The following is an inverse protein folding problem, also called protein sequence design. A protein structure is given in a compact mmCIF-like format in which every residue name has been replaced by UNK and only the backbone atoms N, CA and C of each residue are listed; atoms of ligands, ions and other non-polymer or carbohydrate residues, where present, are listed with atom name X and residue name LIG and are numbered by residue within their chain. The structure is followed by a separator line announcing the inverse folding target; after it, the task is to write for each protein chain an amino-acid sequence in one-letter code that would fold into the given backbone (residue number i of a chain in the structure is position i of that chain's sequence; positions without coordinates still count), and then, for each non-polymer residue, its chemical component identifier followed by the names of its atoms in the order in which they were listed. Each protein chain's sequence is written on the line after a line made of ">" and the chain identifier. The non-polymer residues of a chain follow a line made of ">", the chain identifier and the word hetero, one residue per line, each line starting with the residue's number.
data_IF_033092029664
#
_entry.id   IF_033092029664
#
_cell.length_a   1.000
_cell.length_b   1.000
_cell.length_c   1.000
_cell.angle_alpha   90.00
_cell.angle_beta   90.00
_cell.angle_gamma   90.00
#
_symmetry.space_group_name_H-M   'P 1'
#
loop_
_entity.id
_entity.type
_entity.pdbx_description
1 polymer ?
#
# COMPACT_ATOMS: atom_id res chain seq x y z
N UNK A 1 -19.82 -0.25 -0.03
CA UNK A 1 -20.94 0.98 -0.57
C UNK A 1 -20.34 0.25 -2.41
N UNK A 2 -21.67 0.24 -3.33
CA UNK A 2 -21.24 -0.58 -4.47
C UNK A 2 -21.76 -0.16 -5.69
N UNK A 3 -22.28 1.16 -5.86
CA UNK A 3 -21.70 2.41 -6.61
C UNK A 3 -21.53 3.62 -6.85
N UNK A 4 -20.54 4.28 -7.19
CA UNK A 4 -20.18 5.70 -7.28
C UNK A 4 -20.86 6.34 -8.57
N UNK A 5 -21.53 7.54 -8.90
CA UNK A 5 -21.68 7.79 -10.33
C UNK A 5 -20.55 8.85 -10.82
N UNK A 6 -19.42 8.14 -11.38
CA UNK A 6 -18.14 8.67 -11.58
C UNK A 6 -16.76 7.96 -10.70
N UNK A 7 -15.69 8.79 -10.68
CA UNK A 7 -14.50 8.24 -10.32
C UNK A 7 -14.34 9.12 -8.48
N UNK A 8 -14.21 8.29 -7.55
CA UNK A 8 -14.70 9.73 -6.35
C UNK A 8 -13.22 8.92 -5.29
N UNK A 9 -12.45 10.00 -4.25
CA UNK A 9 -11.96 8.86 -3.75
C UNK A 9 -12.98 9.32 -1.85
N UNK A 10 -12.70 7.92 -1.10
CA UNK A 10 -13.05 8.00 -0.34
C UNK A 10 -11.87 7.20 0.66
N UNK A 11 -11.84 7.75 2.04
CA UNK A 11 -11.08 7.27 3.25
C UNK A 11 -11.69 6.34 3.88
N UNK A 12 -11.07 5.17 4.01
CA UNK A 12 -12.14 4.06 4.88
C UNK A 12 -11.73 3.67 6.25
N UNK A 13 -11.83 3.06 7.22
CA UNK A 13 -11.24 2.17 8.01
C UNK A 13 -10.98 0.94 7.65
N UNK A 14 -9.78 0.21 7.13
CA UNK A 14 -9.77 -0.79 6.79
C UNK A 14 -8.84 -1.85 7.48
N UNK A 15 -8.69 -2.96 7.40
CA UNK A 15 -7.85 -3.90 7.68
C UNK A 15 -7.11 -4.58 6.25
N UNK A 16 -5.98 -4.97 5.88
CA UNK A 16 -5.76 -5.64 4.97
C UNK A 16 -5.67 -7.24 5.19
N UNK A 17 -6.16 -8.05 4.90
CA UNK A 17 -6.58 -9.35 4.92
C UNK A 17 -5.85 -10.10 4.28
N UNK A 18 -5.18 -9.96 3.32
CA UNK A 18 -4.79 -10.98 2.12
C UNK A 18 -3.96 -9.69 1.53
N UNK A 19 -2.35 -10.43 1.18
CA UNK A 19 -1.25 -9.84 -0.07
C UNK A 19 -1.35 -10.77 -1.34
N UNK A 20 -2.30 -10.30 -1.93
CA UNK A 20 -2.61 -10.92 -3.59
C UNK A 20 -1.33 -11.35 -4.32
N UNK A 21 -0.91 -10.02 -4.07
CA UNK A 21 0.29 -9.89 -5.58
C UNK A 21 1.60 -9.29 -4.51
N UNK A 22 2.59 -10.01 -3.97
CA UNK A 22 3.56 -9.67 -3.16
C UNK A 22 3.94 -8.49 -3.61
N UNK A 23 4.85 -7.59 -2.81
CA UNK A 23 5.56 -6.47 -3.23
C UNK A 23 6.60 -6.72 -4.50
N UNK A 24 6.66 -5.41 -5.56
CA UNK A 24 7.46 -6.10 -6.79
C UNK A 24 7.49 -5.08 -7.33
N UNK A 25 8.63 -4.65 -7.87
CA UNK A 25 8.95 -3.68 -8.98
C UNK A 25 9.12 -4.21 -10.48
N UNK A 26 7.32 -2.89 -11.24
CA UNK A 26 7.25 -3.80 -12.84
C UNK A 26 7.40 -1.87 -12.92
N UNK A 27 7.60 -1.92 -14.16
CA UNK A 27 7.86 -1.00 -15.05
C UNK A 27 8.94 0.44 -14.56
N UNK A 28 9.50 0.10 -13.75
CA UNK A 28 9.91 0.84 -13.06
C UNK A 28 9.11 1.66 -11.39
N UNK A 29 8.10 1.01 -11.08
CA UNK A 29 7.18 1.39 -10.44
C UNK A 29 6.72 -0.04 -9.40
N UNK A 30 6.87 0.53 -7.58
CA UNK A 30 6.17 -0.52 -6.50
C UNK A 30 4.98 -0.54 -6.95
N UNK A 31 4.42 -2.27 -7.09
CA UNK A 31 3.32 -2.59 -6.92
C UNK A 31 3.27 -3.41 -5.78
N UNK A 32 2.38 -3.50 -5.85
CA UNK A 32 1.47 -4.32 -4.66
C UNK A 32 -0.03 -4.62 -4.93
N UNK A 33 -0.73 -5.94 -4.85
CA UNK A 33 -1.69 -6.42 -5.06
C UNK A 33 -2.46 -6.48 -3.26
N UNK A 34 -3.25 -6.18 -2.58
CA UNK A 34 -3.69 -6.55 -1.24
C UNK A 34 -5.81 -6.46 -1.51
N UNK A 35 -5.77 -7.41 -0.84
CA UNK A 35 -7.33 -7.43 0.06
C UNK A 35 -7.71 -6.89 0.98
N UNK A 36 -8.33 -5.67 1.30
CA UNK A 36 -9.24 -5.49 2.59
C UNK A 36 -10.36 -5.06 2.72
N UNK A 37 -10.79 -5.50 4.08
CA UNK A 37 -11.56 -5.88 4.22
C UNK A 37 -12.22 -4.81 5.93
N UNK A 38 -13.33 -3.93 5.79
CA UNK A 38 -13.92 -3.39 6.12
C UNK A 38 -14.74 -3.77 7.59
N UNK A 39 -15.54 -3.27 8.10
CA UNK A 39 -16.72 -3.51 9.06
C UNK A 39 -18.16 -4.35 8.50
N UNK A 40 -18.72 -3.77 7.35
CA UNK A 40 -19.73 -4.86 6.55
C UNK A 40 -19.05 -5.56 6.23
N UNK A 41 -18.22 -6.42 6.68
CA UNK A 41 -16.81 -7.79 5.93
C UNK A 41 -17.25 -7.92 4.68
N UNK A 42 -17.15 -6.94 3.75
CA UNK A 42 -17.67 -7.27 2.16
C UNK A 42 -15.58 -6.90 1.94
N UNK A 43 -15.42 -7.85 0.99
CA UNK A 43 -13.40 -7.95 0.51
C UNK A 43 -13.98 -6.87 -0.32
N UNK A 44 -12.81 -5.96 -0.39
CA UNK A 44 -12.36 -5.51 -1.74
C UNK A 44 -10.91 -5.77 -2.11
N UNK A 45 -10.58 -5.89 -3.43
CA UNK A 45 -9.34 -6.08 -4.11
C UNK A 45 -8.92 -4.87 -4.49
N UNK A 46 -7.51 -4.54 -4.02
CA UNK A 46 -6.78 -3.30 -4.35
C UNK A 46 -5.48 -3.18 -4.75
N UNK A 47 -5.11 -2.24 -5.71
CA UNK A 47 -3.32 -2.07 -5.99
C UNK A 47 -3.58 -0.98 -4.90
N UNK A 48 -1.69 -0.88 -4.30
CA UNK A 48 -1.37 0.13 -3.63
C UNK A 48 -0.59 0.92 -4.22
N UNK A 49 -0.16 2.50 -4.65
CA UNK A 49 0.19 2.91 -5.53
C UNK A 49 1.16 3.36 -5.20
N UNK A 50 2.58 3.73 -6.30
CA UNK A 50 4.39 3.06 -5.77
C UNK A 50 4.30 5.07 -4.91
N UNK A 51 3.70 5.89 -4.98
CA UNK A 51 3.74 7.39 -3.95
C UNK A 51 3.42 6.23 -2.53
N UNK A 52 2.77 5.74 -2.41
CA UNK A 52 2.19 5.29 -1.07
C UNK A 52 3.19 4.28 -0.42
N UNK A 53 3.48 3.23 -1.48
CA UNK A 53 4.79 2.12 -1.43
C UNK A 53 6.27 2.65 -0.95
N UNK A 54 6.14 3.73 -1.55
CA UNK A 54 7.57 4.58 -1.79
C UNK A 54 7.66 5.12 -0.42
N UNK A 55 6.82 5.62 0.27
CA UNK A 55 6.32 6.28 1.76
C UNK A 55 6.77 5.32 2.50
N UNK A 56 5.75 4.53 2.44
CA UNK A 56 5.78 3.11 3.54
C UNK A 56 7.16 2.44 3.48
N UNK A 57 8.20 2.27 2.52
CA UNK A 57 9.52 1.65 2.04
C UNK A 57 10.62 2.40 2.53
N UNK A 58 10.36 3.98 2.37
CA UNK A 58 11.43 4.67 2.50
C UNK A 58 12.34 5.16 1.16
N UNK A 59 12.04 3.93 0.36
CA UNK A 59 12.76 4.03 -0.67
C UNK A 59 12.04 3.90 -2.25
N UNK A 60 12.74 4.68 -2.67
CA UNK A 60 12.56 4.74 -4.38
C UNK A 60 12.49 3.62 -5.17
N UNK A 61 11.77 2.54 -6.05
CA UNK A 61 12.68 1.37 -7.27
C UNK A 61 13.71 1.89 -7.21
N UNK A 62 14.03 2.80 -8.12
CA UNK A 62 15.59 3.12 -8.54
C UNK A 62 16.69 2.73 -7.52
N UNK A 63 16.56 3.60 -6.29
CA UNK A 63 17.56 3.04 -5.13
C UNK A 63 17.17 1.84 -4.62
N UNK A 64 15.96 1.38 -4.58
CA UNK A 64 16.25 -0.16 -3.94
C UNK A 64 16.66 -1.32 -4.91
N UNK A 65 16.76 -0.86 -6.36
CA UNK A 65 17.33 -1.66 -7.60
C UNK A 65 18.95 -1.34 -6.91
N UNK A 66 19.36 -0.17 -6.67
CA UNK A 66 20.91 0.09 -6.67
C UNK A 66 21.24 -0.30 -5.35
N UNK A 67 20.42 -0.60 -4.52
CA UNK A 67 21.17 -1.21 -3.00
C UNK A 67 21.08 -2.67 -3.24
N UNK A 68 19.60 -2.99 -4.41
CA UNK A 68 20.20 -4.52 -4.46
C UNK A 68 21.77 -5.33 -5.14
N UNK A 69 21.81 -4.25 -5.86
CA UNK A 69 23.20 -4.31 -6.53
C UNK A 69 24.19 -3.84 -6.12
N UNK A 70 24.48 -3.16 -4.94
CA UNK A 70 25.28 -3.06 -3.96
C UNK A 70 26.46 -3.92 -3.42
N UNK A 71 27.83 -3.70 -3.69
CA UNK A 71 28.96 -4.52 -2.84
C UNK A 71 28.57 -4.43 -1.12
N UNK A 72 28.18 -3.11 -0.86
CA UNK A 72 27.69 -3.42 0.60
C UNK A 72 26.86 -4.25 1.57
N UNK A 73 27.16 -5.18 2.13
CA UNK A 73 26.38 -5.91 3.21
C UNK A 73 25.55 -5.32 3.89
N UNK A 74 25.95 -4.35 4.49
CA UNK A 74 25.42 -3.86 5.50
C UNK A 74 23.64 -2.89 4.78
N UNK A 75 24.55 -2.55 3.87
CA UNK A 75 23.01 -1.44 2.65
C UNK A 75 22.08 -2.40 2.34
N UNK A 76 22.65 -3.16 1.75
CA UNK A 76 21.44 -5.28 0.89
C UNK A 76 20.63 -5.02 2.53
N UNK A 77 21.39 -5.40 4.10
CA UNK A 77 20.80 -5.95 4.94
C UNK A 77 19.61 -4.54 5.44
N UNK A 78 19.61 -3.46 5.32
CA UNK A 78 18.60 -2.20 5.29
C UNK A 78 17.59 -2.55 4.51
N UNK A 79 17.78 -2.24 3.34
CA UNK A 79 16.78 -2.49 2.29
C UNK A 79 16.05 -3.56 2.12
N UNK A 80 16.37 -4.59 2.83
CA UNK A 80 15.55 -5.87 3.12
C UNK A 80 14.91 -6.11 4.29
N UNK A 81 15.49 -5.18 5.51
CA UNK A 81 14.95 -4.94 6.42
C UNK A 81 13.46 -4.22 6.17
N UNK A 82 13.74 -3.12 5.34
CA UNK A 82 12.62 -2.03 5.47
C UNK A 82 11.51 -2.54 4.36
N UNK A 83 11.66 -3.42 3.41
CA UNK A 83 11.09 -4.14 2.76
C UNK A 83 9.99 -5.32 3.08
N UNK A 84 10.45 -6.09 4.22
CA UNK A 84 9.96 -6.60 5.45
C UNK A 84 9.22 -5.84 6.22
N UNK A 85 9.61 -4.95 6.84
CA UNK A 85 8.85 -3.61 7.09
C UNK A 85 7.28 -3.66 6.71
N UNK A 86 7.28 -3.35 5.64
CA UNK A 86 6.09 -3.62 4.94
C UNK A 86 4.93 -3.94 5.09
N UNK A 87 4.80 -5.55 5.23
CA UNK A 87 3.85 -6.09 5.16
C UNK A 87 3.50 -6.38 6.89
N UNK A 88 4.65 -6.37 7.92
CA UNK A 88 3.56 -5.88 9.13
C UNK A 88 3.69 -4.60 9.38
N UNK A 89 3.49 -3.72 8.69
CA UNK A 89 2.87 -2.02 8.90
C UNK A 89 1.63 -2.26 8.30
N UNK A 90 1.56 -3.07 7.25
CA UNK A 90 -0.03 -3.43 6.51
C UNK A 90 -0.86 -4.37 7.02
N UNK A 91 -0.49 -5.03 8.05
CA UNK A 91 -0.99 -6.20 8.86
C UNK A 91 -1.96 -5.37 10.34
N UNK A 92 -1.65 -4.40 10.38
CA UNK A 92 -1.77 -3.26 11.11
C UNK A 92 -3.62 -3.16 11.31
N UNK A 93 -4.40 -2.67 12.65
CA UNK A 93 -5.59 -2.70 12.81
C UNK A 93 -6.28 -1.69 13.01
N UNK A 94 -5.35 -0.53 12.88
CA UNK A 94 -5.66 0.53 12.81
C UNK A 94 -5.25 1.34 11.49
N UNK A 95 -5.45 1.18 10.12
CA UNK A 95 -4.99 1.55 8.98
C UNK A 95 -6.45 2.61 8.82
N UNK A 96 -6.37 3.83 8.15
CA UNK A 96 -7.22 4.33 7.51
C UNK A 96 -6.62 4.40 6.18
N UNK A 97 -7.64 4.50 5.07
CA UNK A 97 -6.95 4.16 3.93
C UNK A 97 -7.49 4.97 2.33
N UNK A 98 -7.42 5.61 2.19
CA UNK A 98 -7.67 6.44 0.59
C UNK A 98 -7.91 5.71 -0.17
N UNK A 99 -8.92 5.36 -0.76
CA UNK A 99 -9.01 4.54 -1.99
C UNK A 99 -9.80 5.53 -2.96
N UNK A 100 -9.49 5.61 -3.98
CA UNK A 100 -9.73 6.48 -5.10
C UNK A 100 -10.53 4.66 -5.85
N UNK A 101 -11.99 5.09 -5.89
CA UNK A 101 -13.00 3.73 -6.91
C UNK A 101 -13.27 4.65 -7.88
N UNK A 102 -12.99 3.97 -9.23
CA UNK A 102 -13.51 4.39 -10.56
C UNK A 102 -14.46 3.88 -10.71
N UNK A 103 -15.12 4.28 -11.70
CA UNK A 103 -16.91 4.17 -12.47
C UNK A 103 -17.09 3.06 -13.07
N UNK A 104 -16.01 2.95 -13.91
CA UNK A 104 -15.70 1.30 -14.97
C UNK A 104 -15.66 0.30 -14.04
N UNK A 105 -16.22 -0.65 -14.78
CA UNK A 105 -16.55 -1.78 -14.33
C UNK A 105 -15.22 -2.91 -14.78
N UNK A 106 -13.61 -2.11 -15.00
CA UNK A 106 -12.62 -3.24 -15.26
C UNK A 106 -11.53 -2.72 -14.12
N UNK A 107 -11.73 -1.35 -13.92
CA UNK A 107 -10.50 -0.71 -13.04
C UNK A 107 -10.53 -1.63 -11.51
N UNK A 108 -9.64 -2.47 -10.96
CA UNK A 108 -9.57 -2.49 -9.62
C UNK A 108 -9.20 -0.84 -8.48
N UNK A 109 -10.17 -0.89 -7.50
CA UNK A 109 -9.55 0.35 -6.91
C UNK A 109 -8.17 0.62 -6.70
N UNK A 110 -7.57 1.89 -6.10
CA UNK A 110 -6.46 2.47 -5.76
C UNK A 110 -6.57 2.84 -4.44
N UNK A 111 -5.15 2.29 -3.76
CA UNK A 111 -5.26 3.07 -2.54
C UNK A 111 -4.00 3.84 -2.67
N UNK A 112 -4.18 5.51 -2.29
CA UNK A 112 -3.78 6.68 -2.53
C UNK A 112 -2.97 7.03 -1.55
N UNK A 113 -3.05 6.29 -0.09
CA UNK A 113 -2.66 7.06 1.02
C UNK A 113 -3.20 6.20 1.82
N UNK A 114 -1.80 5.75 2.69
CA UNK A 114 -2.06 4.68 4.14
C UNK A 114 -1.12 5.47 5.10
N UNK A 115 -2.47 5.34 6.44
CA UNK A 115 -1.86 6.11 7.58
C UNK A 115 -3.13 5.39 8.67
N UNK A 116 -1.80 5.61 9.92
CA UNK A 116 -2.41 5.22 10.95
C UNK A 116 -3.51 5.92 11.66
N UNK A 117 -4.25 5.35 12.66
CA UNK A 117 -5.63 6.45 13.34
C UNK A 117 -4.48 7.63 14.26
N UNK A 118 -3.89 7.27 14.60
CA UNK A 118 -3.14 7.55 15.68
C UNK A 118 -2.31 9.37 14.76
N UNK A 119 -1.57 8.86 13.42
CA UNK A 119 -1.14 10.21 12.66
C UNK A 119 -2.12 11.01 11.69
N UNK A 120 -3.45 10.14 11.56
CA UNK A 120 -4.06 11.30 11.30
C UNK A 120 -5.38 11.94 12.29
N UNK A 121 -5.24 11.60 13.78
CA UNK A 121 -5.32 12.69 14.74
C UNK A 121 -4.25 13.52 15.12
N UNK A 122 -3.68 13.01 14.82
CA UNK A 122 -2.33 14.31 15.06
C UNK A 122 -1.65 14.09 16.46
N UNK A 123 -2.00 12.72 16.53
CA UNK A 123 -1.46 12.80 17.82
C UNK A 123 0.20 11.64 18.55
N UNK A 124 0.85 12.69 17.64
CA UNK A 124 2.59 12.44 17.23
C UNK A 124 2.79 13.53 17.06
#
# INVERSE_FOLDING_TARGET
>A
MRFAVGSCCKTVQAVVVDIVDSLRIVDGMWTMKVTIQDESCDKLLCFIDNASLTSLIGLTPQEAMEVRASSDINRRRDGQRRLATVETQLKRLDLLLELELFSGSRADPVIRSIRTLVQALDLL
#
